data_IF_740471300876
#
_entry.id   IF_740471300876
#
_cell.length_a   1.000
_cell.length_b   1.000
_cell.length_c   1.000
_cell.angle_alpha   90.00
_cell.angle_beta   90.00
_cell.angle_gamma   90.00
#
_symmetry.space_group_name_H-M   'P 1'
#
loop_
_entity.id
_entity.type
_entity.pdbx_description
1 polymer ?
#
# COMPACT_ATOMS: atom_id res chain seq x y z
N UNK A 1 -39.91 -27.34 19.56
CA UNK A 1 -39.09 -28.37 19.54
C UNK A 1 -37.95 -28.36 19.26
N UNK A 2 -36.55 -28.07 19.46
CA UNK A 2 -35.28 -28.41 18.82
C UNK A 2 -34.30 -28.00 19.93
N UNK A 3 -33.65 -29.39 20.69
CA UNK A 3 -32.81 -29.41 21.73
C UNK A 3 -31.31 -29.00 21.41
N UNK A 4 -31.00 -27.92 21.84
CA UNK A 4 -29.39 -27.77 21.23
C UNK A 4 -28.55 -28.54 22.12
N UNK A 5 -28.09 -29.30 21.32
CA UNK A 5 -26.51 -30.06 21.67
C UNK A 5 -25.33 -29.19 22.59
N UNK A 6 -25.41 -29.25 24.25
CA UNK A 6 -24.32 -28.33 24.82
C UNK A 6 -23.07 -28.90 24.41
N UNK A 7 -21.70 -28.47 25.00
CA UNK A 7 -20.75 -27.78 25.20
C UNK A 7 -19.99 -29.29 26.15
N UNK A 8 -19.16 -30.41 26.05
CA UNK A 8 -19.26 -31.19 26.99
C UNK A 8 -17.44 -30.56 27.77
N UNK A 9 -17.51 -30.34 29.04
CA UNK A 9 -16.59 -29.81 29.94
C UNK A 9 -14.96 -30.82 29.85
N UNK A 10 -14.17 -30.84 29.33
CA UNK A 10 -12.81 -31.34 29.05
C UNK A 10 -12.17 -31.33 30.87
N UNK A 11 -12.30 -32.98 30.94
CA UNK A 11 -11.44 -33.26 32.09
C UNK A 11 -10.38 -32.85 32.45
N UNK A 12 -10.42 -32.09 33.70
CA UNK A 12 -8.91 -31.37 33.99
C UNK A 12 -7.71 -32.80 34.49
N UNK A 13 -6.78 -32.57 33.57
CA UNK A 13 -5.56 -33.41 34.32
C UNK A 13 -4.60 -32.60 34.68
N UNK A 14 -4.09 -32.96 36.14
CA UNK A 14 -2.94 -32.24 36.95
C UNK A 14 -1.60 -33.05 36.45
N UNK A 15 -0.51 -31.96 36.44
CA UNK A 15 0.64 -32.11 36.05
C UNK A 15 1.01 -33.64 37.33
N UNK A 16 2.34 -34.50 36.82
CA UNK A 16 2.99 -35.04 37.69
C UNK A 16 3.96 -34.20 38.57
N UNK A 17 4.14 -34.24 40.22
CA UNK A 17 5.17 -33.82 40.48
C UNK A 17 6.49 -34.84 40.56
N UNK A 18 7.82 -34.25 39.59
CA UNK A 18 9.24 -35.03 40.05
C UNK A 18 10.01 -34.44 41.01
N UNK A 19 9.78 -34.87 42.26
CA UNK A 19 10.98 -34.99 42.88
C UNK A 19 12.40 -35.24 42.40
N UNK A 20 13.12 -34.75 42.37
CA UNK A 20 14.44 -34.87 42.46
C UNK A 20 15.33 -33.98 42.54
N UNK A 21 17.09 -34.08 43.25
CA UNK A 21 17.48 -33.05 44.24
C UNK A 21 18.71 -32.33 42.98
N UNK A 22 18.85 -30.96 43.79
CA UNK A 22 19.32 -30.01 43.63
C UNK A 22 21.08 -30.78 43.27
N UNK A 23 21.86 -30.48 42.20
CA UNK A 23 22.91 -30.82 41.84
C UNK A 23 23.85 -29.58 41.19
N UNK A 24 24.31 -29.52 42.65
CA UNK A 24 25.34 -27.77 42.51
C UNK A 24 26.77 -28.43 41.70
N UNK A 25 26.57 -27.72 40.11
CA UNK A 25 27.91 -28.02 39.21
C UNK A 25 28.48 -26.77 39.46
N UNK A 26 29.92 -26.45 39.69
CA UNK A 26 30.33 -25.49 39.08
C UNK A 26 30.98 -25.15 38.09
N UNK A 27 30.51 -23.88 37.73
CA UNK A 27 30.83 -23.62 36.12
C UNK A 27 31.97 -23.60 36.09
N UNK A 28 32.95 -24.23 35.07
CA UNK A 28 34.48 -24.31 34.61
C UNK A 28 34.59 -22.47 34.29
N UNK A 29 35.75 -21.98 34.31
CA UNK A 29 35.88 -20.61 33.42
C UNK A 29 36.63 -20.97 31.90
N UNK A 30 35.77 -19.67 31.38
CA UNK A 30 36.13 -19.77 29.69
C UNK A 30 37.35 -19.25 29.17
N UNK A 31 38.01 -19.76 28.36
CA UNK A 31 39.10 -18.85 27.78
C UNK A 31 39.48 -17.80 27.41
N UNK A 32 40.15 -16.90 27.50
CA UNK A 32 40.17 -15.65 26.51
C UNK A 32 41.57 -15.53 25.55
N UNK A 33 41.13 -15.81 24.79
CA UNK A 33 42.02 -15.93 23.24
C UNK A 33 42.55 -14.50 23.24
N UNK A 34 44.00 -14.23 23.36
CA UNK A 34 44.81 -12.84 23.05
C UNK A 34 44.56 -12.75 21.72
N UNK A 35 44.72 -11.39 21.25
CA UNK A 35 44.76 -10.58 20.22
C UNK A 35 45.09 -11.16 19.16
N UNK A 36 44.36 -11.02 18.06
CA UNK A 36 44.46 -10.48 16.43
C UNK A 36 44.61 -8.92 16.29
N UNK A 37 45.43 -8.57 15.97
CA UNK A 37 45.56 -7.10 14.95
C UNK A 37 45.08 -7.58 13.95
N UNK A 38 43.75 -6.14 14.03
CA UNK A 38 42.93 -6.23 12.44
C UNK A 38 43.49 -4.90 12.20
N UNK A 39 43.98 -5.47 10.64
CA UNK A 39 44.43 -4.09 9.94
C UNK A 39 43.45 -3.09 9.34
N UNK A 40 43.67 -1.96 10.40
CA UNK A 40 42.01 -0.88 9.19
C UNK A 40 42.82 -0.14 8.20
N UNK A 41 42.35 -0.87 7.32
CA UNK A 41 42.26 -0.48 5.75
C UNK A 41 41.05 0.88 5.93
N UNK A 42 42.02 1.70 5.68
CA UNK A 42 41.30 3.23 5.64
C UNK A 42 40.20 3.23 4.01
N UNK A 43 39.30 2.63 4.43
CA UNK A 43 37.84 2.89 3.07
C UNK A 43 37.59 4.39 2.98
N UNK A 44 38.02 5.46 2.10
CA UNK A 44 38.10 6.51 1.48
C UNK A 44 36.22 6.57 1.28
N UNK A 45 36.02 7.50 1.98
CA UNK A 45 34.45 7.84 2.25
C UNK A 45 34.37 8.53 0.54
N UNK A 46 34.07 8.05 -0.21
CA UNK A 46 33.18 9.16 -1.68
C UNK A 46 31.93 9.55 -0.99
N UNK A 47 31.73 10.68 -1.44
CA UNK A 47 30.15 11.00 -1.10
C UNK A 47 28.93 9.91 -1.74
N UNK A 48 28.57 9.39 -0.61
CA UNK A 48 27.41 8.47 -1.92
C UNK A 48 26.03 10.08 -1.53
N UNK A 49 25.94 10.78 -3.26
CA UNK A 49 24.45 11.51 -3.38
C UNK A 49 23.58 10.45 -2.62
N UNK A 50 22.46 10.75 -1.72
CA UNK A 50 21.66 10.19 -0.91
C UNK A 50 20.70 9.96 -2.23
N UNK A 51 20.20 8.56 -2.11
CA UNK A 51 19.15 7.83 -3.07
C UNK A 51 17.95 8.31 -3.18
N UNK A 52 17.23 9.26 -3.84
CA UNK A 52 15.88 9.86 -3.88
C UNK A 52 15.14 8.38 -2.88
N UNK A 53 14.51 9.05 -2.27
CA UNK A 53 13.29 7.87 -1.84
C UNK A 53 12.40 7.57 -2.72
N UNK A 54 12.02 6.46 -2.78
CA UNK A 54 10.95 5.57 -3.69
C UNK A 54 9.33 5.84 -3.43
N UNK A 55 8.83 6.68 -4.22
CA UNK A 55 6.83 6.04 -4.09
C UNK A 55 6.59 5.53 -5.46
N UNK A 56 6.05 4.28 -5.31
CA UNK A 56 5.42 3.70 -6.29
C UNK A 56 3.79 4.11 -6.11
N UNK A 57 3.51 4.46 -6.99
CA UNK A 57 2.08 4.59 -7.73
C UNK A 57 1.24 3.69 -8.60
N UNK A 58 0.81 2.03 -7.84
CA UNK A 58 0.52 1.19 -8.52
C UNK A 58 -0.96 0.86 -8.67
N UNK A 59 -1.38 1.10 -9.73
CA UNK A 59 -2.72 1.11 -10.44
C UNK A 59 -3.63 0.15 -11.35
N UNK A 60 -4.67 0.14 -11.16
CA UNK A 60 -5.20 -0.69 -12.46
C UNK A 60 -6.41 0.75 -12.97
N UNK A 61 -6.74 1.03 -14.14
CA UNK A 61 -6.96 1.88 -14.63
C UNK A 61 -8.20 0.83 -16.21
N UNK A 62 -9.08 1.05 -16.32
CA UNK A 62 -9.81 0.51 -17.23
C UNK A 62 -10.17 1.63 -18.46
N UNK A 63 -10.66 2.55 -17.80
CA UNK A 63 -11.18 3.82 -19.25
C UNK A 63 -10.38 4.89 -18.42
N UNK A 64 -8.77 4.82 -18.41
CA UNK A 64 -8.02 6.07 -17.95
C UNK A 64 -8.51 6.99 -16.92
N UNK A 65 -9.57 6.91 -16.32
CA UNK A 65 -9.82 7.82 -14.91
C UNK A 65 -8.97 7.67 -13.56
N UNK A 66 -8.34 6.48 -13.43
CA UNK A 66 -7.91 6.34 -12.22
C UNK A 66 -6.22 6.82 -12.61
N UNK A 67 -5.85 6.65 -13.77
CA UNK A 67 -4.51 6.80 -14.19
C UNK A 67 -4.46 8.22 -14.38
N UNK A 68 -5.12 9.32 -14.71
CA UNK A 68 -5.93 10.41 -14.80
C UNK A 68 -5.31 10.96 -13.19
N UNK A 69 -5.79 10.26 -11.96
CA UNK A 69 -5.23 10.72 -10.77
C UNK A 69 -3.92 10.31 -10.17
N UNK A 70 -3.47 8.85 -10.99
CA UNK A 70 -2.14 8.68 -10.59
C UNK A 70 -1.12 9.96 -11.49
N UNK A 71 -1.04 10.27 -12.48
CA UNK A 71 -0.36 10.95 -12.88
C UNK A 71 -0.64 12.46 -12.34
N UNK A 72 -1.09 12.30 -11.84
CA UNK A 72 -1.37 13.65 -10.71
C UNK A 72 -0.44 13.56 -9.96
N UNK A 73 -0.79 12.44 -9.12
CA UNK A 73 -0.07 12.13 -7.63
C UNK A 73 1.42 12.36 -7.93
N UNK A 74 2.02 11.87 -9.00
CA UNK A 74 2.87 11.66 -9.32
C UNK A 74 3.66 13.46 -9.84
N UNK A 75 3.39 14.14 -9.79
CA UNK A 75 3.39 15.69 -9.48
C UNK A 75 3.43 16.58 -8.68
N UNK A 76 2.33 15.78 -7.47
CA UNK A 76 2.81 15.94 -6.27
C UNK A 76 3.64 15.35 -5.29
N UNK A 77 4.25 14.23 -5.70
CA UNK A 77 5.12 13.22 -5.19
C UNK A 77 6.45 13.95 -5.61
N UNK A 78 6.72 14.05 -6.86
CA UNK A 78 7.62 14.65 -7.47
C UNK A 78 8.49 16.45 -7.25
N UNK A 79 7.39 17.03 -6.76
CA UNK A 79 7.43 18.38 -5.62
C UNK A 79 8.02 18.31 -4.77
N UNK A 80 8.32 17.22 -4.12
CA UNK A 80 8.88 16.80 -2.80
C UNK A 80 10.04 16.39 -2.71
N UNK A 81 11.25 17.59 -2.46
CA UNK A 81 12.71 17.07 -2.48
C UNK A 81 13.43 15.99 -2.29
N UNK A 82 13.77 15.25 -2.41
CA UNK A 82 14.50 13.99 -2.56
C UNK A 82 13.85 12.86 -2.37
N UNK A 83 12.18 13.26 -2.68
CA UNK A 83 11.24 12.04 -3.17
C UNK A 83 11.00 12.15 -4.59
N UNK A 84 10.78 10.50 -5.23
CA UNK A 84 10.62 10.12 -6.46
C UNK A 84 9.76 9.46 -6.74
N UNK A 85 8.58 9.85 -7.95
CA UNK A 85 7.51 8.87 -8.08
C UNK A 85 7.99 8.22 -9.21
N UNK A 86 7.08 6.68 -9.51
CA UNK A 86 6.81 6.14 -10.13
C UNK A 86 5.73 5.33 -10.60
N UNK A 87 5.36 5.37 -11.85
CA UNK A 87 3.74 4.94 -12.07
C UNK A 87 3.90 3.15 -12.47
N UNK A 88 3.35 2.60 -12.24
CA UNK A 88 3.44 1.26 -12.72
C UNK A 88 1.12 1.04 -12.55
N UNK A 89 1.93 -0.25 -13.62
CA UNK A 89 -0.17 -1.09 -14.08
C UNK A 89 0.15 -1.97 -13.24
N UNK A 90 -1.12 -2.74 -12.70
CA UNK A 90 -1.65 -4.02 -12.49
C UNK A 90 -1.16 -4.64 -14.07
N UNK A 91 -1.30 -5.96 -13.80
CA UNK A 91 -1.79 -6.53 -14.87
C UNK A 91 -3.12 -6.52 -15.42
N UNK A 92 -3.81 -7.01 -16.54
CA UNK A 92 -4.59 -7.19 -16.94
C UNK A 92 -5.48 -8.24 -16.88
N UNK A 93 -6.76 -9.10 -16.53
CA UNK A 93 -7.26 -10.31 -15.88
C UNK A 93 -8.37 -10.52 -17.25
N UNK A 94 -8.89 -9.72 -17.71
CA UNK A 94 -10.01 -10.19 -19.09
C UNK A 94 -9.23 -10.72 -20.12
N UNK A 95 -9.70 -11.40 -20.94
CA UNK A 95 -9.21 -11.55 -22.35
C UNK A 95 -9.00 -10.53 -23.33
N UNK A 96 -8.89 -10.37 -24.17
CA UNK A 96 -8.67 -9.04 -25.26
C UNK A 96 -9.84 -8.91 -26.03
N UNK A 97 -10.59 -10.21 -25.56
CA UNK A 97 -11.88 -10.27 -26.88
C UNK A 97 -13.03 -9.37 -25.90
N UNK A 98 -12.84 -9.54 -24.61
CA UNK A 98 -13.87 -8.79 -23.64
C UNK A 98 -13.60 -7.72 -23.39
N UNK A 99 -12.11 -7.35 -23.57
CA UNK A 99 -11.48 -5.97 -23.62
C UNK A 99 -12.38 -4.94 -24.71
N UNK A 100 -11.76 -5.57 -25.76
CA UNK A 100 -12.58 -5.60 -27.40
C UNK A 100 -14.07 -5.03 -27.37
N UNK A 101 -14.74 -5.63 -27.00
CA UNK A 101 -16.30 -5.47 -26.59
C UNK A 101 -16.83 -4.65 -26.17
N UNK A 102 -15.91 -4.26 -24.37
CA UNK A 102 -16.22 -3.20 -23.31
C UNK A 102 -15.39 -1.73 -24.14
N UNK A 103 -14.92 -2.23 -25.79
CA UNK A 103 -14.27 -0.72 -25.92
C UNK A 103 -13.12 -0.25 -25.25
N UNK A 104 -12.75 -1.14 -24.20
CA UNK A 104 -11.32 -0.89 -23.40
C UNK A 104 -10.43 0.51 -24.54
N UNK A 105 -10.21 1.52 -23.90
CA UNK A 105 -9.16 1.84 -24.42
C UNK A 105 -7.23 0.88 -24.70
N UNK A 106 -6.59 1.37 -25.41
CA UNK A 106 -5.22 0.83 -25.43
C UNK A 106 -4.86 1.50 -23.90
N UNK A 107 -3.92 0.97 -23.61
CA UNK A 107 -3.08 1.28 -21.98
C UNK A 107 -1.73 1.87 -22.84
N UNK A 108 -0.98 3.36 -21.89
CA UNK A 108 -0.09 3.73 -22.02
C UNK A 108 1.19 3.01 -22.39
N UNK A 109 1.90 2.36 -23.15
CA UNK A 109 2.84 2.01 -22.88
C UNK A 109 3.94 2.30 -22.21
N UNK A 110 4.03 3.55 -21.86
CA UNK A 110 5.34 4.04 -21.44
C UNK A 110 5.29 3.88 -20.09
N UNK A 111 3.84 3.43 -19.26
CA UNK A 111 3.90 2.74 -17.80
C UNK A 111 3.99 1.46 -17.99
N UNK A 112 5.27 0.55 -17.51
CA UNK A 112 5.19 -0.64 -17.47
C UNK A 112 4.50 -1.51 -16.32
N UNK A 113 4.03 -2.78 -16.83
CA UNK A 113 3.45 -2.85 -15.21
C UNK A 113 4.17 -3.75 -14.29
N UNK A 114 4.19 -4.02 -12.92
CA UNK A 114 4.89 -4.61 -11.43
C UNK A 114 4.08 -5.08 -11.47
N UNK A 115 5.39 -6.26 -11.12
CA UNK A 115 4.81 -7.52 -9.92
C UNK A 115 5.01 -7.61 -8.75
N UNK A 116 4.29 -8.41 -8.08
CA UNK A 116 4.67 -7.84 -6.13
C UNK A 116 6.01 -7.90 -5.75
N UNK A 117 7.11 -9.06 -6.27
CA UNK A 117 8.70 -9.06 -5.75
C UNK A 117 9.29 -7.32 -5.73
N UNK A 118 8.87 -6.29 -6.88
CA UNK A 118 8.71 -5.24 -6.78
C UNK A 118 8.68 -3.69 -6.26
N UNK A 119 7.29 -4.37 -5.26
CA UNK A 119 6.83 -3.86 -4.69
C UNK A 119 7.99 -3.55 -3.31
N UNK A 120 9.09 -4.28 -3.59
CA UNK A 120 10.11 -4.37 -1.77
C UNK A 120 10.80 -2.69 -2.26
N UNK A 121 11.27 -2.27 -3.44
CA UNK A 121 12.00 -1.10 -3.59
C UNK A 121 11.15 -0.13 -3.55
N UNK A 122 9.81 0.11 -2.88
CA UNK A 122 9.67 0.99 -2.70
C UNK A 122 9.31 1.58 -1.29
N UNK A 123 9.51 3.04 -0.59
CA UNK A 123 9.63 3.29 0.71
C UNK A 123 8.36 3.68 0.84
N UNK A 124 7.57 3.93 0.14
CA UNK A 124 6.03 4.02 0.00
C UNK A 124 5.18 3.67 -0.77
N UNK A 125 3.64 3.39 -0.73
CA UNK A 125 2.98 2.86 -2.24
C UNK A 125 1.30 3.55 -2.19
N UNK A 126 0.89 3.92 -2.82
CA UNK A 126 0.01 4.63 -4.10
C UNK A 126 -0.63 4.02 -4.76
N UNK A 127 -1.84 3.02 -3.93
CA UNK A 127 -2.93 2.15 -5.00
C UNK A 127 -4.07 2.66 -5.39
N UNK A 128 -4.13 2.42 -6.48
CA UNK A 128 -5.64 2.85 -7.09
C UNK A 128 -5.64 2.20 -8.14
N UNK A 129 -7.60 2.33 -7.82
CA UNK A 129 -8.27 1.48 -8.77
C UNK A 129 -9.83 1.68 -8.34
N UNK A 130 -10.40 1.51 -9.72
CA UNK A 130 -12.00 1.57 -9.99
C UNK A 130 -12.88 0.94 -9.08
N UNK A 131 -13.81 1.15 -8.25
CA UNK A 131 -14.60 0.34 -7.83
C UNK A 131 -15.31 -0.57 -8.90
N UNK A 132 -15.69 -1.82 -8.06
CA UNK A 132 -16.42 -2.43 -8.64
C UNK A 132 -17.32 -3.45 -7.34
N UNK A 133 -18.41 -2.35 -7.25
CA UNK A 133 -19.83 -2.39 -6.02
C UNK A 133 -18.86 -2.41 -4.78
N UNK A 134 -18.12 -1.43 -4.33
CA UNK A 134 -17.80 -0.87 -3.38
C UNK A 134 -16.58 -1.69 -3.09
N UNK A 135 -16.07 -2.22 -3.67
CA UNK A 135 -14.90 -3.17 -3.92
C UNK A 135 -13.65 -2.65 -4.48
N UNK A 136 -12.67 -2.86 -4.49
CA UNK A 136 -11.45 -3.25 -5.70
C UNK A 136 -11.58 -3.87 -6.85
N UNK A 137 -11.10 -3.54 -7.86
CA UNK A 137 -11.41 -4.52 -8.97
C UNK A 137 -10.33 -5.48 -9.18
N UNK A 138 -10.88 -6.66 -9.45
CA UNK A 138 -10.49 -8.17 -10.09
C UNK A 138 -8.88 -8.03 -9.85
N UNK A 139 -8.50 -7.20 -10.96
CA UNK A 139 -7.00 -6.92 -11.17
C UNK A 139 -6.10 -6.70 -10.65
N UNK A 140 -6.74 -5.68 -9.27
CA UNK A 140 -5.58 -4.97 -8.03
C UNK A 140 -6.01 -6.44 -7.44
N UNK A 141 -6.83 -6.92 -6.95
CA UNK A 141 -7.37 -7.90 -5.97
C UNK A 141 -6.13 -9.41 -6.13
N UNK A 142 -6.40 -9.76 -7.57
CA UNK A 142 -5.05 -10.89 -8.08
C UNK A 142 -3.89 -10.31 -7.82
N UNK A 143 -3.12 -8.83 -8.18
CA UNK A 143 -2.13 -8.21 -7.91
C UNK A 143 -2.02 -8.64 -6.62
N UNK A 144 -2.81 -8.31 -5.25
CA UNK A 144 -2.70 -8.21 -3.83
C UNK A 144 -2.78 -9.84 -3.53
N UNK A 145 -3.61 -10.45 -4.27
CA UNK A 145 -3.29 -12.07 -3.80
C UNK A 145 -2.11 -12.49 -4.15
N UNK A 146 -0.93 -12.48 -5.47
CA UNK A 146 0.15 -12.40 -5.84
C UNK A 146 1.27 -12.26 -4.42
N UNK A 147 1.19 -11.56 -3.46
CA UNK A 147 1.92 -11.02 -2.71
C UNK A 147 2.01 -11.89 -1.40
N UNK A 148 1.66 -13.10 -1.49
CA UNK A 148 1.79 -14.16 -0.45
C UNK A 148 3.03 -14.30 0.56
N UNK A 149 3.74 -14.78 -0.57
CA UNK A 149 5.38 -14.27 -0.07
C UNK A 149 5.28 -13.48 0.46
N UNK A 150 5.55 -12.06 0.27
CA UNK A 150 5.94 -10.73 0.65
C UNK A 150 5.73 -10.66 2.12
N UNK A 151 4.06 -11.25 1.98
CA UNK A 151 3.35 -11.11 3.66
C UNK A 151 4.39 -12.41 4.50
N UNK A 152 4.88 -13.34 3.80
CA UNK A 152 5.07 -14.22 4.61
C UNK A 152 6.38 -13.89 4.98
N UNK A 153 7.24 -12.93 4.71
CA UNK A 153 8.12 -12.24 4.73
C UNK A 153 8.51 -10.98 5.77
N UNK A 154 7.42 -10.37 5.62
CA UNK A 154 7.15 -9.34 6.25
C UNK A 154 7.14 -8.69 5.09
N UNK A 155 7.65 -8.10 3.74
CA UNK A 155 8.54 -7.55 3.43
C UNK A 155 8.07 -6.51 3.37
N UNK A 156 6.99 -6.03 3.56
CA UNK A 156 6.05 -4.96 3.26
C UNK A 156 5.60 -4.06 4.73
N UNK A 157 6.39 -5.02 5.75
CA UNK A 157 6.00 -4.23 7.38
C UNK A 157 6.40 -2.75 7.60
N UNK A 158 6.02 -2.03 8.13
CA UNK A 158 6.40 -0.19 8.39
C UNK A 158 6.32 0.08 7.07
N UNK A 159 5.90 -0.12 5.81
CA UNK A 159 6.13 0.79 4.91
C UNK A 159 4.48 1.45 4.60
N UNK A 160 4.68 2.80 4.27
CA UNK A 160 3.31 4.04 4.04
C UNK A 160 2.40 3.49 2.91
N UNK A 161 1.12 3.28 3.26
CA UNK A 161 0.07 3.07 1.95
C UNK A 161 -0.75 3.91 2.12
N UNK A 162 -1.31 4.00 0.86
CA UNK A 162 -2.44 4.75 1.23
C UNK A 162 -3.21 5.22 -0.27
N UNK A 163 -4.64 4.83 -0.31
CA UNK A 163 -5.35 4.55 -1.58
C UNK A 163 -6.04 5.35 -2.32
N UNK A 164 -6.28 5.43 -3.78
CA UNK A 164 -6.94 6.34 -4.41
C UNK A 164 -8.06 5.47 -5.73
N UNK A 165 -9.09 6.01 -5.58
CA UNK A 165 -10.15 5.49 -6.34
C UNK A 165 -11.20 6.18 -7.60
N UNK A 166 -11.79 4.89 -8.49
CA UNK A 166 -12.88 6.14 -9.25
C UNK A 166 -14.17 4.75 -9.30
N UNK A 167 -15.54 6.31 -9.22
CA UNK A 167 -16.53 5.40 -8.77
C UNK A 167 -17.33 5.91 -10.42
N UNK A 168 -18.40 5.36 -10.71
CA UNK A 168 -19.46 6.10 -11.66
C UNK A 168 -20.22 6.91 -10.75
N UNK A 169 -20.74 6.84 -9.75
CA UNK A 169 -21.78 7.69 -8.84
C UNK A 169 -21.68 8.46 -8.19
N UNK A 170 -21.97 9.39 -7.06
CA UNK A 170 -21.97 9.93 -6.28
C UNK A 170 -22.27 9.02 -4.64
N UNK A 171 -23.05 8.48 -4.30
CA UNK A 171 -22.61 6.83 -3.78
C UNK A 171 -22.26 5.63 -3.76
N UNK A 172 -21.67 5.30 -5.40
CA UNK A 172 -21.37 4.42 -6.01
C UNK A 172 -19.97 3.66 -5.66
N UNK A 173 -19.57 3.71 -4.08
CA UNK A 173 -18.48 3.29 -3.31
C UNK A 173 -16.84 4.49 -3.32
N UNK A 174 -17.10 6.08 -3.06
CA UNK A 174 -15.98 6.40 -3.07
C UNK A 174 -15.25 6.31 -2.13
N UNK A 175 -15.97 5.76 -0.81
CA UNK A 175 -15.21 5.97 0.23
C UNK A 175 -14.97 4.21 0.82
N UNK A 176 -16.54 3.38 0.78
CA UNK A 176 -16.60 1.97 0.88
C UNK A 176 -15.04 1.05 0.03
N UNK A 177 -14.67 1.69 -1.02
CA UNK A 177 -14.09 1.10 -1.77
C UNK A 177 -12.34 1.26 -1.34
N UNK A 178 -12.27 1.82 -0.98
CA UNK A 178 -10.79 2.57 -0.22
C UNK A 178 -10.98 1.97 1.58
N UNK A 179 -12.16 1.54 2.20
CA UNK A 179 -12.18 0.98 3.12
C UNK A 179 -12.30 0.06 3.07
N UNK A 180 -12.99 -1.16 2.61
CA UNK A 180 -12.67 -2.59 2.02
C UNK A 180 -11.21 -3.10 1.77
N UNK A 181 -10.56 -2.22 1.25
CA UNK A 181 -9.27 -2.06 0.69
C UNK A 181 -8.08 -1.89 1.96
N UNK A 182 -8.27 -1.28 2.96
CA UNK A 182 -7.60 -1.20 4.18
C UNK A 182 -7.22 -2.29 4.93
N UNK A 183 -7.77 -3.65 4.93
CA UNK A 183 -7.70 -5.07 4.99
C UNK A 183 -6.43 -5.51 4.27
N UNK A 184 -5.84 -5.36 3.13
CA UNK A 184 -4.69 -5.60 2.57
C UNK A 184 -3.59 -5.16 3.43
N UNK A 185 -3.59 -3.82 3.75
CA UNK A 185 -2.41 -2.85 4.22
C UNK A 185 -2.22 -3.61 5.91
N UNK A 186 -3.20 -3.56 6.42
CA UNK A 186 -3.25 -4.18 7.75
C UNK A 186 -2.92 -5.96 7.71
N UNK A 187 -2.79 -6.54 7.16
CA UNK A 187 -2.21 -8.05 7.11
C UNK A 187 -1.20 -7.86 6.50
N UNK A 188 -0.67 -6.91 5.64
CA UNK A 188 0.77 -6.94 5.25
C UNK A 188 1.89 -6.28 6.51
N UNK A 189 1.48 -5.57 7.44
CA UNK A 189 1.89 -4.36 8.39
C UNK A 189 2.15 -3.21 7.98
N UNK A 190 1.81 -2.81 6.44
CA UNK A 190 1.64 -1.69 6.23
C UNK A 190 0.87 -1.14 6.71
N UNK A 191 1.19 0.42 6.81
CA UNK A 191 0.91 1.75 7.71
C UNK A 191 0.34 2.38 6.74
N UNK A 192 -1.04 2.53 6.87
CA UNK A 192 -2.01 3.30 6.32
C UNK A 192 -2.31 4.74 6.56
N UNK A 193 -2.11 5.70 5.39
CA UNK A 193 -1.61 6.75 5.38
C UNK A 193 -2.86 7.76 4.61
N UNK A 194 -3.72 8.07 5.65
CA UNK A 194 -5.28 8.27 4.53
C UNK A 194 -4.74 9.76 4.16
N UNK A 195 -5.59 10.76 3.34
CA UNK A 195 -5.33 11.68 3.18
C UNK A 195 -6.48 12.64 4.31
N UNK A 196 -7.13 12.08 4.95
CA UNK A 196 -7.99 12.85 5.89
C UNK A 196 -8.36 14.08 5.68
N UNK A 197 -8.49 15.39 6.27
CA UNK A 197 -8.60 16.47 5.73
C UNK A 197 -7.59 17.55 5.28
N UNK A 198 -6.64 16.84 5.15
CA UNK A 198 -5.34 17.86 5.15
C UNK A 198 -5.31 18.75 3.92
N UNK A 199 -6.41 18.65 2.69
CA UNK A 199 -6.27 19.75 1.38
C UNK A 199 -7.24 20.69 2.37
N UNK A 200 -7.47 20.73 3.27
CA UNK A 200 -8.33 22.24 3.97
C UNK A 200 -9.51 22.20 3.48
N UNK A 201 -9.25 23.65 2.98
CA UNK A 201 -10.89 23.93 2.25
C UNK A 201 -11.53 23.87 1.29
N UNK A 202 -10.56 23.08 0.40
CA UNK A 202 -10.62 22.14 -0.70
C UNK A 202 -11.55 21.02 -0.21
N UNK A 203 -11.43 20.29 0.74
CA UNK A 203 -12.40 19.58 1.06
C UNK A 203 -13.46 19.81 1.64
N UNK A 204 -14.38 20.90 1.92
CA UNK A 204 -15.26 21.76 2.22
C UNK A 204 -16.28 22.29 1.26
N UNK A 205 -15.77 22.23 0.19
CA UNK A 205 -16.29 22.31 -1.16
C UNK A 205 -17.59 22.11 -1.51
N UNK A 206 -18.34 22.57 -2.01
CA UNK A 206 -19.67 22.24 -2.46
C UNK A 206 -20.54 22.43 -3.52
N UNK A 207 -19.17 23.41 -4.21
CA UNK A 207 -19.64 24.07 -5.45
C UNK A 207 -19.89 23.01 -6.37
N UNK A 208 -19.17 22.29 -6.81
CA UNK A 208 -19.37 21.15 -7.60
C UNK A 208 -19.16 19.50 -7.35
N UNK A 209 -19.88 18.65 -7.98
CA UNK A 209 -20.11 17.07 -8.03
C UNK A 209 -18.59 16.88 -7.77
N UNK A 210 -18.14 16.50 -7.32
CA UNK A 210 -16.29 15.64 -7.00
C UNK A 210 -16.13 14.74 -5.74
N UNK A 211 -15.22 13.56 -7.23
CA UNK A 211 -14.81 12.46 -6.33
C UNK A 211 -13.81 12.65 -4.82
N UNK A 212 -13.58 11.54 -4.65
CA UNK A 212 -12.61 11.96 -3.06
C UNK A 212 -13.23 12.24 -1.85
N UNK A 213 -12.62 11.41 -0.58
CA UNK A 213 -13.15 10.96 1.09
C UNK A 213 -12.02 11.31 1.69
N UNK A 214 -11.65 11.80 3.20
CA UNK A 214 -10.92 11.53 4.10
C UNK A 214 -10.30 10.04 3.62
N UNK A 215 -10.79 8.89 3.06
CA UNK A 215 -9.50 7.76 2.81
C UNK A 215 -9.05 7.88 1.50
N UNK A 216 -8.95 8.98 0.71
CA UNK A 216 -8.03 9.01 -0.27
C UNK A 216 -8.88 9.75 -1.15
N UNK A 217 -7.67 10.33 -2.06
CA UNK A 217 -8.52 11.04 -3.22
C UNK A 217 -9.36 10.02 -4.31
N UNK A 218 -10.24 10.85 -5.15
CA UNK A 218 -11.19 9.87 -6.07
C UNK A 218 -11.49 11.01 -7.37
N UNK A 219 -12.29 10.21 -8.09
CA UNK A 219 -12.84 10.91 -9.44
C UNK A 219 -14.03 9.87 -9.53
N UNK A 220 -15.12 10.83 -10.51
CA UNK A 220 -16.17 10.69 -10.49
C UNK A 220 -16.63 10.02 -12.19
N UNK A 221 -16.58 8.93 -12.34
CA UNK A 221 -16.46 8.46 -14.03
C UNK A 221 -17.90 8.57 -14.56
N UNK A 222 -18.44 8.80 -13.89
CA UNK A 222 -20.01 9.25 -14.15
C UNK A 222 -20.52 7.61 -15.19
N UNK A 223 -21.07 8.02 -16.56
CA UNK A 223 -21.17 6.98 -17.53
C UNK A 223 -19.86 6.63 -18.30
N UNK A 224 -19.00 6.82 -18.00
CA UNK A 224 -17.41 6.57 -18.73
C UNK A 224 -17.24 8.48 -19.28
N UNK A 225 -17.78 9.17 -19.40
CA UNK A 225 -17.55 9.71 -20.50
C UNK A 225 -17.16 11.37 -19.45
N UNK A 226 -17.38 11.34 -18.17
CA UNK A 226 -16.55 12.39 -17.25
C UNK A 226 -15.37 12.10 -16.90
N UNK A 227 -14.92 13.38 -17.17
CA UNK A 227 -13.13 13.42 -16.94
C UNK A 227 -13.16 14.18 -15.38
N UNK A 228 -11.77 13.74 -14.54
CA UNK A 228 -11.44 14.38 -13.74
C UNK A 228 -11.11 15.93 -13.54
N UNK A 229 -12.37 16.54 -12.58
CA UNK A 229 -12.16 18.37 -12.34
C UNK A 229 -11.39 18.76 -11.69
N UNK A 230 -10.85 20.14 -11.59
CA UNK A 230 -9.66 20.25 -11.40
C UNK A 230 -9.22 20.55 -9.67
N UNK A 231 -10.32 20.09 -8.79
CA UNK A 231 -10.62 19.81 -7.59
C UNK A 231 -10.37 18.38 -7.38
N UNK A 232 -11.09 17.45 -7.92
CA UNK A 232 -10.47 16.00 -7.82
C UNK A 232 -9.01 15.72 -8.24
N UNK A 233 -8.50 16.49 -9.21
CA UNK A 233 -6.69 16.61 -9.45
C UNK A 233 -6.09 16.94 -8.47
N UNK A 234 -6.48 18.80 -8.18
CA UNK A 234 -5.99 18.69 -6.86
C UNK A 234 -5.39 18.22 -5.51
N UNK A 235 -6.87 17.45 -4.92
CA UNK A 235 -6.86 16.69 -3.78
C UNK A 235 -6.09 15.41 -4.13
N UNK A 236 -5.72 14.89 -5.55
CA UNK A 236 -4.75 14.03 -6.09
C UNK A 236 -3.77 14.24 -5.88
N UNK A 237 -3.26 15.42 -6.09
CA UNK A 237 -1.92 15.80 -6.04
C UNK A 237 -1.51 16.61 -5.19
N UNK A 238 -2.56 16.96 -3.79
CA UNK A 238 -1.74 17.00 -2.90
C UNK A 238 -1.92 15.71 -1.71
N UNK A 239 -2.99 14.78 -2.00
CA UNK A 239 -2.02 12.95 -1.55
C UNK A 239 -1.19 12.87 -1.87
N UNK A 240 -0.30 12.61 -3.52
CA UNK A 240 1.07 12.07 -3.42
C UNK A 240 1.80 13.24 -2.57
N UNK A 241 1.84 14.80 -2.54
CA UNK A 241 2.44 15.36 -1.81
C UNK A 241 2.50 14.88 -0.41
N UNK A 242 1.18 14.90 0.46
CA UNK A 242 1.61 13.82 1.77
C UNK A 242 1.95 12.81 2.28
N UNK A 243 1.77 11.83 0.80
CA UNK A 243 2.45 10.60 1.03
C UNK A 243 4.06 11.13 1.07
N UNK A 244 4.51 11.77 0.40
CA UNK A 244 5.93 11.98 0.25
C UNK A 244 6.69 12.71 1.15
N UNK A 245 5.87 13.52 1.92
CA UNK A 245 6.19 14.45 3.30
C UNK A 245 6.25 12.91 4.53
N UNK A 246 5.59 12.27 4.40
CA UNK A 246 5.67 11.23 5.61
C UNK A 246 5.90 9.95 5.40
N UNK A 247 6.58 9.63 3.78
CA UNK A 247 8.17 8.85 3.90
C UNK A 247 9.39 9.42 4.10
N UNK A 248 9.40 10.80 3.74
CA UNK A 248 10.78 11.49 3.96
C UNK A 248 10.65 11.59 5.73
N UNK A 249 9.25 11.96 6.68
CA UNK A 249 9.48 11.67 8.25
C UNK A 249 10.04 10.69 8.40
N UNK A 250 9.69 9.12 7.82
CA UNK A 250 9.74 8.36 8.69
C UNK A 250 11.36 7.62 8.05
N UNK A 251 12.29 7.84 7.08
CA UNK A 251 12.83 7.69 6.76
C UNK A 251 14.30 8.54 7.28
N UNK A 252 13.82 9.60 8.20
CA UNK A 252 15.14 10.73 8.52
C UNK A 252 15.13 9.77 10.20
N UNK A 253 14.84 8.72 10.34
CA UNK A 253 14.90 8.31 11.67
C UNK A 253 16.42 7.63 11.41
#
# INVERSE_FOLDING_TARGET
>A
MGKGGGCVPSKKKQPPVSDDPVSSREAAPIPIHDGETIDVATTSLEPRIPSKLKIFIVFYSMYGHVEGLAKRMKKGVDGVEGVEAFLYRVAETLSDDVLMKMKAPEKDVGIPEITAAELINADGVLFGFPTRYGCMAAQMKSFFDSTGQLWKEQKLAGKPAGFFVSAGTQGGGQETTAWTAITQLTHHGMLFVPVGYTFGAGMFKMDTVRGGSPYGAGVYAGDGSREANETELALAEHQGKYMATIVKRLAQT
#
